data_IF_437017304199
#
_entry.id   IF_437017304199
#
_cell.length_a   1.000
_cell.length_b   1.000
_cell.length_c   1.000
_cell.angle_alpha   90.00
_cell.angle_beta   90.00
_cell.angle_gamma   90.00
#
_symmetry.space_group_name_H-M   'P 1'
#
loop_
_entity.id
_entity.type
_entity.pdbx_description
1 polymer ?
#
# COMPACT_ATOMS: atom_id res chain seq x y z
N UNK A 1 -7.08 -11.90 -11.54
CA UNK A 1 -6.86 -10.85 -10.89
C UNK A 1 -7.28 -9.44 -11.64
N UNK A 2 -7.75 -9.49 -13.20
CA UNK A 2 -8.30 -8.82 -14.07
C UNK A 2 -9.79 -8.61 -13.77
N UNK A 3 -10.37 -9.62 -13.66
CA UNK A 3 -12.18 -9.78 -13.23
C UNK A 3 -12.29 -9.23 -11.98
N UNK A 4 -11.13 -9.03 -10.92
CA UNK A 4 -11.57 -8.35 -9.59
C UNK A 4 -11.03 -7.16 -9.82
N UNK A 5 -10.48 -6.55 -10.39
CA UNK A 5 -9.85 -5.19 -11.09
C UNK A 5 -11.63 -4.52 -11.27
N UNK A 6 -11.54 -4.84 -12.48
CA UNK A 6 -12.71 -4.57 -13.47
C UNK A 6 -14.28 -4.06 -12.19
N UNK A 7 -14.69 -5.78 -11.80
CA UNK A 7 -15.75 -5.54 -10.78
C UNK A 7 -15.10 -4.81 -9.57
N UNK A 8 -14.64 -4.09 -9.03
CA UNK A 8 -13.98 -3.30 -7.80
C UNK A 8 -14.08 -1.90 -8.55
N UNK A 9 -13.76 -1.70 -10.02
CA UNK A 9 -14.20 -0.66 -10.32
C UNK A 9 -15.80 -0.45 -10.21
N UNK A 10 -16.17 -1.39 -11.13
CA UNK A 10 -17.62 -1.27 -11.65
C UNK A 10 -18.56 -1.36 -9.87
N UNK A 11 -18.20 -1.97 -9.22
CA UNK A 11 -19.11 -1.80 -7.88
C UNK A 11 -18.36 -0.39 -6.84
N UNK A 12 -17.13 -0.24 -6.82
CA UNK A 12 -16.85 0.96 -6.11
C UNK A 12 -17.86 2.65 -7.19
N UNK A 13 -17.60 2.14 -8.65
CA UNK A 13 -18.20 3.64 -9.15
C UNK A 13 -19.76 3.36 -9.34
N UNK A 14 -20.34 2.24 -8.92
CA UNK A 14 -21.72 1.93 -8.56
C UNK A 14 -22.38 2.88 -7.09
N UNK A 15 -21.13 2.68 -6.43
CA UNK A 15 -21.86 2.67 -4.66
C UNK A 15 -21.74 4.39 -4.97
N UNK A 16 -20.64 4.84 -5.28
CA UNK A 16 -20.15 6.11 -5.18
C UNK A 16 -19.94 7.27 -6.59
N UNK A 17 -21.20 7.56 -7.54
CA UNK A 17 -20.96 7.96 -8.58
C UNK A 17 -22.23 8.93 -8.01
N UNK A 18 -22.77 9.64 -7.23
CA UNK A 18 -23.78 9.61 -6.43
C UNK A 18 -22.99 10.74 -5.18
N UNK A 19 -23.98 11.74 -4.94
CA UNK A 19 -23.64 12.35 -3.62
C UNK A 19 -23.75 11.40 -2.39
N UNK A 20 -24.59 10.88 -2.32
CA UNK A 20 -24.79 9.52 -1.19
C UNK A 20 -23.91 8.23 -1.89
N UNK A 21 -23.89 7.40 -0.82
CA UNK A 21 -23.85 5.65 -1.10
C UNK A 21 -25.51 5.41 -1.94
N UNK A 22 -25.18 4.63 -2.84
CA UNK A 22 -26.57 3.95 -3.38
C UNK A 22 -27.02 2.25 -2.08
N UNK A 23 -25.99 2.50 -1.23
CA UNK A 23 -26.86 1.61 -0.07
C UNK A 23 -26.88 -0.06 -0.92
N UNK A 24 -26.29 -0.50 -1.58
CA UNK A 24 -26.43 -1.34 -2.49
C UNK A 24 -25.62 -1.67 -3.59
N UNK A 25 -25.26 -3.08 -4.21
CA UNK A 25 -24.60 -3.66 -5.51
C UNK A 25 -25.52 -4.08 -6.36
N UNK A 26 -25.86 -4.26 -7.30
CA UNK A 26 -26.39 -5.12 -8.06
C UNK A 26 -26.22 -6.44 -7.78
N UNK A 27 -26.86 -7.39 -8.58
CA UNK A 27 -26.83 -8.84 -8.54
C UNK A 27 -25.74 -8.84 -9.84
N UNK A 28 -25.56 -8.31 -10.66
CA UNK A 28 -24.79 -8.46 -11.90
C UNK A 28 -23.07 -8.22 -11.68
N UNK A 29 -23.63 -7.62 -10.70
CA UNK A 29 -21.96 -7.31 -10.13
C UNK A 29 -21.49 -7.83 -8.57
N UNK A 30 -22.64 -8.39 -7.84
CA UNK A 30 -22.11 -8.24 -6.65
C UNK A 30 -22.41 -9.76 -6.59
N UNK A 31 -22.73 -10.66 -7.51
CA UNK A 31 -22.13 -12.06 -7.47
C UNK A 31 -20.97 -12.24 -7.94
N UNK A 32 -20.82 -12.10 -9.58
CA UNK A 32 -19.51 -12.73 -9.84
C UNK A 32 -18.32 -11.76 -9.02
N UNK A 33 -18.22 -10.77 -8.32
CA UNK A 33 -17.56 -9.67 -7.54
C UNK A 33 -16.92 -10.81 -6.15
N UNK A 34 -17.77 -11.38 -5.77
CA UNK A 34 -18.07 -12.32 -4.95
C UNK A 34 -17.27 -13.19 -5.04
N UNK A 35 -18.10 -14.28 -6.12
CA UNK A 35 -17.26 -15.67 -6.26
C UNK A 35 -15.14 -15.46 -6.82
N UNK A 36 -15.43 -13.94 -7.29
CA UNK A 36 -13.37 -13.86 -7.79
C UNK A 36 -12.99 -13.39 -6.34
N UNK A 37 -13.17 -12.32 -5.60
CA UNK A 37 -12.91 -12.60 -4.44
C UNK A 37 -12.84 -13.71 -3.60
N UNK A 38 -13.56 -14.45 -3.17
CA UNK A 38 -13.45 -15.87 -2.54
C UNK A 38 -12.09 -16.89 -2.93
N UNK A 39 -12.45 -16.57 -4.87
CA UNK A 39 -10.77 -17.25 -4.80
C UNK A 39 -9.79 -16.79 -4.75
N UNK A 40 -9.62 -15.73 -5.14
CA UNK A 40 -8.69 -15.42 -4.61
C UNK A 40 -8.41 -14.86 -3.13
N UNK A 41 -8.81 -15.35 -2.35
CA UNK A 41 -9.08 -15.17 -1.06
C UNK A 41 -9.04 -13.77 -0.33
N UNK A 42 -9.33 -12.85 -1.04
CA UNK A 42 -9.81 -11.17 -0.82
C UNK A 42 -11.13 -10.80 -0.61
N UNK A 43 -11.54 -9.85 0.61
CA UNK A 43 -12.59 -9.32 0.30
C UNK A 43 -12.97 -8.55 -0.96
N UNK A 44 -14.66 -8.55 -1.39
CA UNK A 44 -15.28 -8.21 -2.84
C UNK A 44 -14.91 -6.79 -2.85
N UNK A 45 -13.69 -5.78 -2.29
CA UNK A 45 -14.04 -4.38 -2.48
C UNK A 45 -12.65 -4.01 -3.00
N UNK A 46 -12.52 -2.52 -3.54
CA UNK A 46 -11.59 -2.05 -4.04
C UNK A 46 -10.14 -1.99 -3.27
N UNK A 47 -9.43 -2.36 -3.35
CA UNK A 47 -8.37 -3.17 -2.51
C UNK A 47 -6.59 -2.45 -3.44
N UNK A 48 -5.65 -1.94 -3.08
CA UNK A 48 -4.37 -1.55 -3.34
C UNK A 48 -3.84 -2.36 -4.45
N UNK A 49 -3.73 -4.32 -3.84
CA UNK A 49 -3.59 -5.37 -5.09
C UNK A 49 -4.48 -5.11 -6.27
N UNK A 50 -5.77 -4.70 -5.84
CA UNK A 50 -6.57 -4.66 -7.51
C UNK A 50 -5.77 -3.13 -8.34
N UNK A 51 -6.14 -1.91 -7.29
CA UNK A 51 -5.68 -0.45 -8.33
C UNK A 51 -4.21 -0.38 -8.53
N UNK A 52 -3.20 -1.06 -7.93
CA UNK A 52 -1.91 -0.78 -7.98
C UNK A 52 -1.02 -1.56 -8.46
N UNK A 53 -1.27 -2.63 -8.06
CA UNK A 53 -0.34 -4.09 -8.63
C UNK A 53 -0.90 -4.61 -9.77
N UNK A 54 -2.73 -4.34 -10.17
CA UNK A 54 -2.97 -4.97 -11.46
C UNK A 54 -4.04 -4.10 -12.19
N UNK A 55 -3.41 -2.87 -12.38
CA UNK A 55 -3.72 -1.80 -13.23
C UNK A 55 -3.36 -0.95 -14.19
N UNK A 56 -2.04 -2.03 -14.29
CA UNK A 56 -1.16 -0.66 -14.94
C UNK A 56 -0.50 -1.94 -16.36
N UNK A 57 -0.12 -1.11 -17.60
CA UNK A 57 0.83 -1.95 -18.69
C UNK A 57 2.17 -1.09 -18.98
N UNK A 58 2.84 -1.67 -19.84
CA UNK A 58 3.76 -0.78 -20.23
C UNK A 58 4.02 -0.32 -21.49
N UNK A 59 4.22 0.67 -22.14
CA UNK A 59 3.77 1.29 -23.52
C UNK A 59 4.84 0.30 -24.25
N UNK A 60 6.13 0.28 -23.70
CA UNK A 60 6.69 -0.36 -23.91
C UNK A 60 7.47 -1.98 -23.55
N UNK A 61 6.80 -3.25 -23.66
CA UNK A 61 6.69 -4.52 -23.27
C UNK A 61 8.38 -4.63 -22.85
N UNK A 62 9.05 -4.32 -23.36
CA UNK A 62 10.60 -4.80 -22.65
C UNK A 62 11.52 -3.79 -21.98
N UNK A 63 10.69 -2.04 -21.80
CA UNK A 63 11.34 -1.62 -21.00
C UNK A 63 11.23 -1.35 -19.08
N UNK A 64 11.72 -0.51 -18.88
CA UNK A 64 11.38 -0.69 -17.19
C UNK A 64 9.81 -0.40 -16.84
N UNK A 65 9.39 -0.75 -15.65
CA UNK A 65 8.34 -0.62 -14.92
C UNK A 65 8.45 0.74 -14.33
N UNK A 66 8.19 1.74 -14.89
CA UNK A 66 8.86 2.99 -14.40
C UNK A 66 7.91 4.48 -15.37
N UNK A 67 7.62 5.49 -14.34
CA UNK A 67 6.57 6.79 -14.61
C UNK A 67 7.53 6.69 -16.41
N UNK A 68 6.43 7.02 -17.31
CA UNK A 68 6.90 7.46 -18.99
C UNK A 68 6.31 6.35 -19.53
N UNK A 69 6.80 4.97 -19.00
CA UNK A 69 6.54 3.51 -19.90
C UNK A 69 5.35 3.13 -19.56
N UNK A 70 4.28 3.39 -18.18
CA UNK A 70 3.81 3.23 -17.65
C UNK A 70 2.26 3.80 -17.72
N UNK A 71 1.24 2.77 -18.26
CA UNK A 71 -0.38 3.52 -18.25
C UNK A 71 -1.07 2.88 -17.73
N UNK A 72 -2.73 3.00 -16.85
CA UNK A 72 -3.31 2.04 -16.11
C UNK A 72 -4.17 1.67 -17.50
N UNK A 73 -4.36 0.87 -16.91
CA UNK A 73 -5.82 -0.21 -17.65
C UNK A 73 -7.19 0.80 -17.48
N UNK A 74 -7.73 1.05 -16.53
CA UNK A 74 -8.86 1.24 -16.25
C UNK A 74 -8.84 2.58 -15.28
N UNK A 75 -9.77 3.64 -14.98
CA UNK A 75 -10.03 4.82 -14.02
C UNK A 75 -11.55 4.75 -14.11
N UNK A 76 -11.84 5.39 -12.93
CA UNK A 76 -13.23 5.98 -12.46
C UNK A 76 -13.70 7.06 -13.86
N UNK A 77 -12.65 8.22 -13.41
CA UNK A 77 -12.84 9.34 -14.43
C UNK A 77 -11.92 9.75 -15.40
N UNK A 78 -10.76 8.72 -15.90
CA UNK A 78 -9.53 9.30 -16.25
C UNK A 78 -9.01 10.77 -15.76
N UNK A 79 -7.84 10.75 -16.75
CA UNK A 79 -7.18 12.38 -16.96
C UNK A 79 -5.84 11.98 -16.12
N UNK A 80 -4.90 12.88 -16.33
CA UNK A 80 -3.84 12.61 -16.03
C UNK A 80 -3.57 12.59 -14.29
N UNK A 81 -4.45 12.97 -13.65
CA UNK A 81 -4.22 13.47 -12.40
C UNK A 81 -4.52 11.68 -11.36
N UNK A 82 -5.51 10.90 -11.95
CA UNK A 82 -6.08 9.43 -11.41
C UNK A 82 -4.67 8.68 -11.85
N UNK A 83 -4.80 8.87 -13.23
CA UNK A 83 -3.48 8.20 -13.37
C UNK A 83 -2.45 7.97 -12.90
N UNK A 84 -1.82 9.24 -12.74
CA UNK A 84 -0.59 9.98 -11.97
C UNK A 84 -0.41 9.13 -10.44
N UNK A 85 -1.77 9.06 -10.04
CA UNK A 85 -1.70 8.65 -8.28
C UNK A 85 -1.31 7.09 -8.68
N UNK A 86 -2.34 6.56 -9.24
CA UNK A 86 -2.14 5.11 -9.46
C UNK A 86 -0.52 4.47 -9.65
N UNK A 87 -0.10 5.08 -11.05
CA UNK A 87 1.32 5.09 -11.48
C UNK A 87 2.59 5.28 -10.70
N UNK A 88 2.29 6.40 -9.90
CA UNK A 88 3.71 6.97 -9.01
C UNK A 88 3.78 5.71 -7.91
N UNK A 89 2.42 4.84 -7.75
CA UNK A 89 2.52 3.97 -6.32
C UNK A 89 2.95 2.69 -7.73
N UNK A 90 2.39 2.53 -8.38
CA UNK A 90 2.94 1.67 -9.25
C UNK A 90 4.02 1.30 -9.37
N UNK A 91 5.01 2.47 -9.64
CA UNK A 91 6.45 2.27 -9.68
C UNK A 91 7.50 2.32 -8.40
N UNK A 92 6.69 2.72 -7.21
CA UNK A 92 6.90 2.31 -5.80
C UNK A 92 7.29 0.79 -5.42
N UNK A 93 6.13 0.17 -6.06
CA UNK A 93 5.66 -1.16 -5.86
C UNK A 93 6.85 -2.29 -6.56
N UNK A 94 7.08 -1.42 -7.67
CA UNK A 94 7.97 -2.16 -8.79
C UNK A 94 9.30 -1.90 -8.22
N UNK A 95 9.78 -0.78 -7.52
CA UNK A 95 11.21 -0.45 -6.72
C UNK A 95 11.50 -1.07 -5.78
N UNK A 96 10.98 -1.25 -4.76
CA UNK A 96 10.13 -2.03 -3.96
C UNK A 96 10.29 -4.03 -4.32
N UNK A 97 10.07 -4.26 -5.33
CA UNK A 97 10.46 -5.67 -5.53
C UNK A 97 12.16 -5.78 -5.22
N UNK A 98 12.71 -4.84 -5.85
CA UNK A 98 14.40 -4.83 -5.56
C UNK A 98 14.62 -5.01 -4.03
N UNK A 99 13.73 -4.52 -3.25
CA UNK A 99 13.83 -4.51 -1.48
C UNK A 99 13.87 -5.55 -1.41
N UNK A 100 12.89 -6.77 -1.54
CA UNK A 100 12.30 -7.67 -1.78
C UNK A 100 13.14 -8.64 -1.95
N UNK A 101 14.08 -8.98 -2.94
CA UNK A 101 14.78 -9.26 -3.30
C UNK A 101 16.67 -9.65 -2.90
N UNK A 102 16.56 -8.58 -2.13
CA UNK A 102 17.38 -8.53 -0.84
C UNK A 102 17.28 -8.99 0.29
N UNK A 103 15.94 -9.03 0.66
CA UNK A 103 15.57 -9.88 2.03
C UNK A 103 16.17 -11.12 1.86
N UNK A 104 15.43 -11.58 0.22
CA UNK A 104 15.55 -13.01 0.59
C UNK A 104 17.42 -13.29 0.58
N UNK A 105 18.42 -13.19 0.25
CA UNK A 105 19.72 -12.53 0.00
C UNK A 105 20.06 -12.55 1.79
N UNK A 106 19.46 -11.28 2.67
CA UNK A 106 19.65 -11.32 3.40
C UNK A 106 19.77 -12.76 4.65
N UNK A 107 17.92 -13.17 4.39
CA UNK A 107 17.85 -14.62 5.09
C UNK A 107 18.77 -15.60 4.67
N UNK A 108 19.50 -15.53 3.73
CA UNK A 108 19.96 -16.82 2.97
C UNK A 108 21.92 -16.36 3.63
N UNK A 109 21.75 -15.70 3.50
CA UNK A 109 23.75 -14.85 4.13
C UNK A 109 23.41 -15.06 5.91
N UNK A 110 22.03 -14.84 6.37
CA UNK A 110 22.21 -14.99 7.79
C UNK A 110 21.81 -16.23 8.26
N UNK A 111 21.72 -17.23 7.61
CA UNK A 111 21.91 -18.77 7.47
C UNK A 111 23.49 -19.23 7.88
N UNK A 112 24.43 -18.89 7.02
CA UNK A 112 25.72 -18.95 6.65
C UNK A 112 26.37 -17.77 7.89
N UNK A 113 25.98 -17.04 8.46
CA UNK A 113 26.70 -16.00 9.19
C UNK A 113 27.41 -15.31 7.83
N UNK A 114 27.11 -15.22 6.71
CA UNK A 114 27.73 -13.69 5.84
C UNK A 114 27.01 -12.41 6.06
N UNK A 115 27.93 -11.90 7.01
CA UNK A 115 27.93 -10.73 7.30
C UNK A 115 28.39 -9.89 6.14
N UNK A 116 29.67 -9.93 5.56
CA UNK A 116 29.29 -9.38 4.08
C UNK A 116 28.23 -8.88 3.30
N UNK A 117 27.62 -10.06 2.98
CA UNK A 117 27.12 -10.24 2.17
C UNK A 117 25.58 -9.56 2.03
N UNK A 118 25.57 -9.71 3.81
CA UNK A 118 24.34 -8.78 4.65
C UNK A 118 24.60 -7.20 4.65
N UNK A 119 25.48 -6.82 4.50
CA UNK A 119 25.81 -5.29 4.58
C UNK A 119 25.97 -5.22 2.66
N UNK A 120 26.45 -5.77 2.03
CA UNK A 120 26.17 -5.33 0.84
C UNK A 120 24.84 -5.23 0.41
N UNK A 121 23.81 -6.21 1.13
CA UNK A 121 22.46 -6.28 0.45
C UNK A 121 21.85 -4.91 1.44
N UNK A 122 22.20 -4.83 2.46
CA UNK A 122 21.53 -3.38 3.29
C UNK A 122 22.11 -2.19 2.49
N UNK A 123 23.24 -2.16 1.97
CA UNK A 123 23.56 -1.00 1.04
C UNK A 123 22.68 -0.79 -0.32
N UNK A 124 22.09 -2.03 -0.95
CA UNK A 124 21.44 -1.89 -2.14
C UNK A 124 19.85 -1.50 -1.64
N UNK A 125 19.44 -2.11 -0.59
CA UNK A 125 18.22 -1.37 0.01
C UNK A 125 18.11 -0.10 0.35
N UNK A 126 19.27 -0.13 1.41
CA UNK A 126 18.81 1.68 0.83
C UNK A 126 19.30 2.41 -0.05
N UNK A 127 19.76 2.80 -0.89
CA UNK A 127 19.10 2.45 -2.24
C UNK A 127 18.13 2.98 -3.01
N UNK A 128 17.84 2.02 -2.91
CA UNK A 128 16.05 1.38 -2.97
C UNK A 128 15.08 2.35 -2.02
N UNK A 129 15.13 2.34 -1.16
CA UNK A 129 14.66 3.29 0.09
C UNK A 129 14.46 4.40 -0.30
N UNK A 130 15.52 4.99 -0.68
CA UNK A 130 16.14 6.71 -1.49
C UNK A 130 14.99 6.64 -2.33
N UNK A 131 15.33 5.67 -3.19
CA UNK A 131 14.37 5.89 -4.54
C UNK A 131 13.16 5.33 -4.53
N UNK A 132 12.54 4.98 -3.34
CA UNK A 132 11.20 4.91 -3.39
C UNK A 132 10.79 6.39 -2.84
N UNK A 133 11.60 7.15 -2.06
CA UNK A 133 11.18 8.37 -1.42
C UNK A 133 11.21 9.22 -2.79
N UNK A 134 11.85 9.68 -3.34
CA UNK A 134 12.28 9.88 -4.83
C UNK A 134 10.91 9.83 -5.88
N UNK A 135 10.52 8.79 -5.91
CA UNK A 135 9.44 8.46 -7.10
C UNK A 135 8.12 8.97 -6.07
N UNK A 136 8.26 8.95 -4.75
CA UNK A 136 6.96 9.15 -3.83
C UNK A 136 6.62 11.13 -4.57
N UNK A 137 8.07 11.39 -4.26
CA UNK A 137 7.80 13.17 -4.29
C UNK A 137 7.29 13.40 -6.07
N UNK A 138 7.29 12.73 -7.04
CA UNK A 138 6.98 13.17 -8.30
C UNK A 138 5.39 13.10 -8.18
N UNK A 139 4.52 12.59 -7.11
CA UNK A 139 3.15 12.68 -6.78
C UNK A 139 2.89 13.94 -7.15
N UNK A 140 3.36 15.09 -6.39
CA UNK A 140 3.71 16.79 -7.23
C UNK A 140 3.43 16.95 -8.75
N UNK A 141 3.84 16.05 -9.12
CA UNK A 141 4.30 16.77 -10.61
C UNK A 141 2.57 16.66 -11.74
N UNK A 142 2.43 15.83 -11.87
CA UNK A 142 0.70 15.50 -12.14
C UNK A 142 -0.05 15.13 -11.61
N UNK A 143 -0.81 14.96 -10.28
CA UNK A 143 -2.12 15.19 -9.68
C UNK A 143 -1.95 16.00 -8.64
N UNK A 144 -3.08 16.74 -9.16
CA UNK A 144 -3.39 18.04 -8.62
C UNK A 144 -4.04 17.68 -6.68
N UNK A 145 -3.88 18.28 -5.91
CA UNK A 145 -4.79 17.84 -4.73
C UNK A 145 -6.37 17.90 -4.64
N UNK A 146 -6.59 18.80 -5.00
CA UNK A 146 -8.07 19.32 -5.13
C UNK A 146 -8.65 18.55 -5.78
N UNK A 147 -8.47 17.93 -7.33
CA UNK A 147 -9.02 17.19 -7.63
C UNK A 147 -8.49 15.55 -7.63
N UNK A 148 -7.47 15.13 -6.99
CA UNK A 148 -7.11 13.68 -6.17
C UNK A 148 -8.39 14.19 -5.33
N UNK A 149 -8.44 14.95 -4.33
CA UNK A 149 -9.50 15.01 -3.24
C UNK A 149 -11.20 15.02 -3.23
N UNK A 150 -11.30 15.72 -4.51
CA UNK A 150 -12.64 15.81 -4.71
C UNK A 150 -13.29 14.70 -5.65
N UNK A 151 -12.66 14.71 -6.28
CA UNK A 151 -12.60 13.41 -8.03
C UNK A 151 -12.56 12.05 -7.70
N UNK A 152 -11.23 11.83 -7.01
CA UNK A 152 -10.60 10.02 -6.97
C UNK A 152 -11.08 9.21 -5.84
N UNK A 153 -10.72 10.09 -4.56
CA UNK A 153 -10.48 10.10 -3.34
C UNK A 153 -12.24 9.33 -3.00
N UNK A 154 -13.06 9.92 -3.36
CA UNK A 154 -14.78 9.43 -3.23
C UNK A 154 -14.65 8.30 -3.53
N UNK A 155 -14.19 7.62 -4.38
CA UNK A 155 -14.22 6.16 -5.21
C UNK A 155 -13.40 4.94 -4.59
N UNK A 156 -12.25 5.53 -3.42
CA UNK A 156 -11.83 5.08 -3.27
C UNK A 156 -12.26 4.75 -1.54
N UNK A 157 -12.90 5.18 -1.01
CA UNK A 157 -13.99 5.34 0.25
C UNK A 157 -14.34 3.88 1.00
N UNK A 158 -14.36 3.73 1.87
CA UNK A 158 -14.82 2.54 2.56
C UNK A 158 -16.33 1.96 2.29
N UNK A 159 -16.85 0.36 2.62
CA UNK A 159 -18.34 0.59 2.32
C UNK A 159 -18.84 0.02 3.62
N UNK A 160 -19.86 0.89 4.14
CA UNK A 160 -20.35 0.72 5.59
C UNK A 160 -22.03 0.27 5.07
N UNK A 161 -22.25 -0.76 5.49
CA UNK A 161 -23.85 -1.12 5.58
C UNK A 161 -24.34 -1.39 4.25
N UNK A 162 -23.30 -1.77 3.02
CA UNK A 162 -23.73 -2.20 1.46
C UNK A 162 -23.83 -3.96 1.52
N UNK A 163 -25.39 -3.46 0.96
CA UNK A 163 -26.14 -4.94 0.40
C UNK A 163 -25.34 -5.42 -1.27
N UNK A 164 -24.93 -6.26 -0.83
CA UNK A 164 -24.43 -7.11 -1.91
C UNK A 164 -25.56 -7.94 -2.49
N UNK A 165 -26.55 -7.68 -3.72
CA UNK A 165 -27.86 -8.39 -4.01
C UNK A 165 -27.65 -9.37 -4.37
N UNK A 166 -28.50 -10.50 -4.22
CA UNK A 166 -28.07 -12.06 -4.83
C UNK A 166 -27.08 -12.71 -3.95
N UNK A 167 -26.36 -11.71 -2.95
CA UNK A 167 -25.09 -12.75 -2.41
C UNK A 167 -25.51 -12.97 -0.45
N UNK A 168 -24.95 -13.70 -0.05
CA UNK A 168 -25.36 -14.72 1.36
C UNK A 168 -24.17 -13.16 2.64
N UNK A 169 -24.59 -13.35 3.36
CA UNK A 169 -23.94 -12.19 4.42
C UNK A 169 -24.30 -10.52 3.65
N UNK A 170 -25.29 -10.52 4.34
CA UNK A 170 -25.78 -8.76 3.93
C UNK A 170 -26.21 -7.91 5.31
N UNK A 171 -26.27 -6.98 5.06
CA UNK A 171 -24.75 -5.66 4.12
C UNK A 171 -23.84 -6.17 4.99
N UNK A 172 -23.07 -5.68 4.40
CA UNK A 172 -21.08 -5.90 4.22
C UNK A 172 -20.65 -4.87 4.76
N UNK A 173 -19.48 -4.41 5.16
CA UNK A 173 -18.77 -3.57 5.92
C UNK A 173 -17.01 -3.99 5.47
N UNK A 174 -16.81 -3.05 4.63
CA UNK A 174 -15.00 -3.06 4.07
C UNK A 174 -14.39 -2.06 3.67
N UNK A 175 -12.97 -1.85 4.28
CA UNK A 175 -12.13 -1.26 4.20
C UNK A 175 -12.33 -0.83 2.41
N UNK A 176 -12.01 0.98 2.44
CA UNK A 176 -11.67 0.99 1.20
C UNK A 176 -10.23 0.57 0.56
N UNK A 177 -10.10 1.44 -0.95
CA UNK A 177 -8.57 1.19 -0.87
C UNK A 177 -7.32 2.10 -0.26
N UNK A 178 -6.47 1.60 0.22
CA UNK A 178 -5.44 2.46 0.93
C UNK A 178 -3.91 1.39 1.16
N UNK A 179 -3.36 2.81 0.71
CA UNK A 179 -1.64 2.59 1.09
C UNK A 179 -1.03 1.22 2.01
N UNK A 180 -1.85 1.24 3.47
CA UNK A 180 -1.93 0.44 4.09
C UNK A 180 -2.52 -1.04 3.89
N UNK A 181 -2.76 -1.24 2.79
CA UNK A 181 -2.77 -2.43 1.97
C UNK A 181 -1.50 -3.07 1.12
N UNK A 182 -0.41 -2.54 1.28
CA UNK A 182 0.60 -2.76 0.28
C UNK A 182 1.36 -3.46 1.41
N UNK A 183 1.78 -4.96 0.96
CA UNK A 183 2.47 -5.56 1.51
C UNK A 183 4.44 -5.18 1.45
N UNK A 184 4.63 -3.90 0.73
CA UNK A 184 6.01 -3.97 0.62
C UNK A 184 6.23 -3.17 2.14
N UNK A 185 5.92 -1.96 2.65
CA UNK A 185 6.04 -1.36 3.86
C UNK A 185 5.90 -2.35 5.18
N UNK A 186 5.11 -3.27 5.11
CA UNK A 186 4.47 -4.27 5.91
C UNK A 186 6.03 -5.30 6.33
N UNK A 187 6.56 -5.40 5.23
CA UNK A 187 7.82 -6.63 4.80
C UNK A 187 8.74 -5.80 5.28
N UNK A 188 9.12 -4.04 4.95
CA UNK A 188 10.27 -3.40 5.28
C UNK A 188 10.30 -3.69 6.82
N UNK A 189 9.09 -3.20 7.29
CA UNK A 189 8.77 -3.38 8.80
C UNK A 189 9.55 -4.36 9.56
N UNK A 190 8.45 -5.59 8.99
CA UNK A 190 9.27 -6.87 9.85
C UNK A 190 10.97 -7.30 9.59
N UNK A 191 11.33 -7.04 8.51
CA UNK A 191 12.73 -7.66 8.22
C UNK A 191 13.48 -6.31 8.78
N UNK A 192 13.18 -4.66 9.43
CA UNK A 192 13.95 -4.02 10.08
C UNK A 192 13.57 -4.22 11.49
N UNK A 193 12.53 -5.40 11.79
CA UNK A 193 11.97 -5.71 13.78
C UNK A 193 11.51 -3.94 13.89
N UNK A 194 10.87 -3.07 13.04
CA UNK A 194 10.19 -2.23 13.33
C UNK A 194 8.50 -2.68 13.90
N UNK A 195 8.25 -2.71 15.22
CA UNK A 195 7.16 -3.38 16.05
C UNK A 195 6.21 -2.11 16.06
N UNK A 196 5.17 -1.42 15.98
CA UNK A 196 4.25 -0.85 15.90
C UNK A 196 3.55 -0.73 17.47
N UNK A 197 3.90 0.05 18.54
CA UNK A 197 3.86 -0.06 19.80
C UNK A 197 2.03 0.01 20.28
N UNK A 198 1.48 1.39 19.90
CA UNK A 198 -0.07 1.27 19.49
C UNK A 198 -1.45 0.16 19.22
N UNK A 199 -1.73 -0.40 20.05
CA UNK A 199 -2.51 -1.47 19.92
C UNK A 199 -4.08 -1.12 18.58
N UNK A 200 -4.10 -0.22 18.70
CA UNK A 200 -4.87 0.31 17.65
C UNK A 200 -4.18 0.14 16.00
N UNK A 201 -3.25 1.16 15.96
CA UNK A 201 -2.27 0.71 14.77
C UNK A 201 -1.92 -0.45 14.19
N UNK A 202 -0.90 -1.41 14.87
CA UNK A 202 -0.86 -2.85 15.47
C UNK A 202 -2.12 -3.33 14.75
N UNK A 203 -3.10 -3.69 15.27
CA UNK A 203 -4.60 -4.55 14.91
C UNK A 203 -5.05 -3.49 13.05
N UNK A 204 -5.17 -2.50 13.12
CA UNK A 204 -5.52 -1.95 11.58
C UNK A 204 -4.16 -2.67 10.90
N UNK A 205 -3.23 -2.66 11.27
CA UNK A 205 -1.78 -3.17 9.46
C UNK A 205 -2.23 -4.91 10.03
N UNK A 206 -2.60 -5.20 10.73
CA UNK A 206 -2.78 -7.02 10.50
C UNK A 206 -4.64 -7.26 10.14
N UNK A 207 -5.06 -5.98 10.26
CA UNK A 207 -6.56 -5.78 9.36
C UNK A 207 -5.99 -6.21 8.10
N UNK A 208 -5.36 -5.03 7.22
CA UNK A 208 -5.17 -4.57 5.90
C UNK A 208 -4.41 -5.83 5.68
N UNK A 209 -3.75 -6.76 5.88
CA UNK A 209 -3.72 -7.62 5.37
C UNK A 209 -4.27 -8.73 4.95
N UNK A 210 -5.49 -8.79 5.26
CA UNK A 210 -6.44 -9.52 4.74
C UNK A 210 -7.20 -8.98 3.40
N UNK A 211 -6.54 -8.08 3.25
CA UNK A 211 -6.88 -7.53 1.33
C UNK A 211 -5.54 -7.34 0.43
N UNK A 212 -4.95 -8.20 1.16
CA UNK A 212 -3.22 -8.22 0.27
C UNK A 212 -3.47 -9.61 -0.31
N UNK A 213 -2.71 -9.92 -1.07
CA UNK A 213 -2.71 -11.45 -2.03
C UNK A 213 -2.06 -12.46 -0.98
N UNK A 214 -3.34 -13.35 -0.46
CA UNK A 214 -2.87 -14.05 0.72
C UNK A 214 -1.35 -14.59 0.49
N UNK A 215 -0.38 -14.76 -0.82
CA UNK A 215 0.84 -15.22 -0.63
C UNK A 215 2.16 -13.85 0.22
N UNK A 216 1.20 -12.67 0.13
CA UNK A 216 2.13 -11.37 0.33
C UNK A 216 2.04 -11.14 2.14
N UNK A 217 0.82 -11.65 2.18
CA UNK A 217 0.29 -11.88 3.72
C UNK A 217 1.30 -12.97 4.86
N UNK A 218 1.68 -13.86 4.08
CA UNK A 218 2.29 -15.26 4.01
C UNK A 218 4.03 -14.79 4.48
N UNK A 219 4.48 -14.21 3.57
CA UNK A 219 5.37 -13.57 4.06
C UNK A 219 5.74 -12.79 4.48
N UNK A 220 5.40 -11.76 5.15
CA UNK A 220 5.11 -10.75 5.86
C UNK A 220 5.54 -11.56 7.16
N UNK A 221 4.29 -12.72 7.82
CA UNK A 221 4.46 -13.88 8.74
C UNK A 221 5.94 -14.49 9.20
N UNK A 222 6.51 -14.52 8.07
CA UNK A 222 7.85 -15.11 7.86
C UNK A 222 8.52 -14.90 8.43
N UNK A 223 8.79 -13.46 7.45
CA UNK A 223 9.84 -12.09 8.17
C UNK A 223 9.55 -11.98 9.66
N UNK A 224 8.33 -11.56 9.94
CA UNK A 224 8.29 -11.36 11.85
C UNK A 224 8.75 -12.18 12.34
N UNK A 225 8.59 -13.65 12.04
CA UNK A 225 8.89 -15.18 12.58
C UNK A 225 10.16 -15.21 12.64
N UNK A 226 10.94 -15.01 11.50
CA UNK A 226 12.35 -15.48 11.80
C UNK A 226 13.61 -14.55 11.71
N UNK A 227 13.00 -13.15 11.79
CA UNK A 227 14.16 -12.22 12.31
C UNK A 227 15.05 -11.86 11.35
N UNK A 228 15.46 -11.83 10.44
CA UNK A 228 16.96 -12.70 10.20
C UNK A 228 18.14 -11.74 10.19
N UNK A 229 17.77 -10.72 10.62
CA UNK A 229 18.63 -9.28 10.94
C UNK A 229 18.93 -9.07 12.37
N UNK A 230 18.67 -9.69 12.95
CA UNK A 230 18.60 -9.32 14.46
C UNK A 230 20.15 -10.01 15.08
N UNK A 231 20.24 -11.00 14.82
CA UNK A 231 21.98 -11.51 15.24
C UNK A 231 22.78 -10.96 14.39
N UNK A 232 22.97 -10.53 12.81
CA UNK A 232 23.25 -9.92 12.63
C UNK A 232 23.89 -8.55 12.88
N UNK A 233 22.62 -7.58 13.71
CA UNK A 233 22.64 -6.22 13.82
C UNK A 233 23.44 -6.35 15.18
N UNK A 234 23.18 -7.48 16.37
CA UNK A 234 24.00 -8.06 17.26
C UNK A 234 25.57 -7.79 17.28
N UNK A 235 25.78 -8.48 16.21
CA UNK A 235 27.29 -9.26 16.00
C UNK A 235 27.70 -8.45 15.24
N UNK A 236 28.03 -7.59 14.48
CA UNK A 236 28.76 -6.67 13.36
C UNK A 236 28.63 -5.51 13.43
N UNK A 237 29.39 -4.47 13.79
CA UNK A 237 29.36 -2.85 13.29
C UNK A 237 28.66 -2.81 12.11
N UNK A 238 29.25 -3.02 11.28
CA UNK A 238 28.85 -2.54 9.74
C UNK A 238 27.74 -3.13 10.04
N UNK A 239 26.89 -4.34 9.45
CA UNK A 239 25.92 -4.36 9.95
C UNK A 239 24.45 -3.32 10.30
N UNK A 240 25.07 -3.08 11.68
CA UNK A 240 24.18 -2.20 12.32
C UNK A 240 24.42 -0.86 11.82
N UNK A 241 25.72 -0.26 11.00
CA UNK A 241 25.65 1.05 10.55
C UNK A 241 24.69 1.06 9.57
N UNK A 242 24.65 0.28 8.56
CA UNK A 242 24.34 0.24 7.71
C UNK A 242 22.48 -0.03 7.57
N UNK A 243 22.38 -0.80 8.68
CA UNK A 243 20.96 -0.57 8.61
C UNK A 243 20.30 0.38 9.21
N UNK A 244 21.11 1.22 10.54
CA UNK A 244 20.82 2.21 11.00
C UNK A 244 20.45 3.47 10.00
N UNK A 245 21.30 2.99 8.63
CA UNK A 245 20.98 3.94 7.50
C UNK A 245 19.48 3.89 6.75
N UNK A 246 19.58 2.42 6.53
CA UNK A 246 17.96 1.93 5.48
C UNK A 246 17.29 2.72 6.75
N UNK A 247 17.03 2.83 7.85
CA UNK A 247 15.83 2.82 8.96
C UNK A 247 16.08 4.61 8.61
N UNK A 248 16.91 5.39 8.08
CA UNK A 248 16.93 6.63 8.46
C UNK A 248 15.98 7.11 7.11
N UNK A 249 16.74 6.27 5.83
CA UNK A 249 15.94 6.08 4.28
C UNK A 249 14.33 5.69 4.71
N UNK A 250 14.06 5.38 5.64
CA UNK A 250 12.48 4.84 6.00
C UNK A 250 11.88 5.73 6.42
N UNK A 251 12.45 6.49 7.60
CA UNK A 251 11.91 7.60 8.32
C UNK A 251 11.32 8.94 6.95
N UNK A 252 12.33 9.21 6.16
CA UNK A 252 12.42 10.58 5.36
C UNK A 252 11.37 9.87 4.17
N UNK A 253 11.29 8.66 3.82
CA UNK A 253 10.09 8.22 3.02
C UNK A 253 8.93 8.96 3.51
N UNK A 254 8.38 8.14 5.30
CA UNK A 254 8.00 8.04 6.06
C UNK A 254 7.18 9.56 5.91
N UNK A 255 8.00 10.76 6.54
CA UNK A 255 7.87 12.32 6.29
C UNK A 255 7.53 12.23 4.58
N UNK A 256 7.93 11.80 4.03
CA UNK A 256 7.37 12.67 2.72
C UNK A 256 5.82 12.29 2.45
N UNK A 257 5.74 11.30 2.66
CA UNK A 257 4.12 10.81 2.65
C UNK A 257 2.83 11.73 3.75
N UNK A 258 3.51 11.83 5.07
CA UNK A 258 3.23 12.60 5.98
C UNK A 258 2.62 13.95 4.65
N UNK A 259 3.51 14.71 4.93
CA UNK A 259 3.35 15.39 3.98
C UNK A 259 2.34 15.53 3.05
N UNK A 260 2.45 14.77 2.04
CA UNK A 260 1.60 14.22 0.72
C UNK A 260 0.25 14.29 1.37
N UNK A 261 0.22 13.29 2.46
CA UNK A 261 -1.80 13.00 2.84
C UNK A 261 -2.29 14.73 3.53
N UNK A 262 -0.84 15.40 3.90
CA UNK A 262 -1.45 16.54 4.61
C UNK A 262 -1.80 17.74 3.29
N UNK A 263 -1.20 17.93 2.51
CA UNK A 263 -1.47 18.25 1.32
C UNK A 263 -2.64 18.07 0.88
N UNK A 264 -2.67 16.65 0.24
CA UNK A 264 -3.87 16.24 -0.59
C UNK A 264 -5.33 15.98 -0.24
N UNK A 265 -5.26 15.06 1.41
CA UNK A 265 -6.31 15.24 2.44
C UNK A 265 -6.54 16.01 3.47
N UNK A 266 -5.98 16.32 4.31
CA UNK A 266 -6.20 17.43 5.17
C UNK A 266 -6.42 18.68 5.41
N UNK A 267 -5.43 19.11 4.04
CA UNK A 267 -5.56 20.82 4.16
C UNK A 267 -7.15 20.96 3.27
N UNK A 268 -7.42 20.16 2.54
CA UNK A 268 -8.52 19.88 1.83
C UNK A 268 -10.24 19.58 2.30
N UNK A 269 -9.73 19.38 3.51
CA UNK A 269 -11.22 18.95 4.40
C UNK A 269 -11.61 20.52 4.65
N UNK A 270 -11.37 21.74 4.96
CA UNK A 270 -11.50 22.78 5.35
C UNK A 270 -12.16 23.67 4.35
N UNK A 271 -12.72 22.95 2.67
CA UNK A 271 -12.76 23.96 1.76
C UNK A 271 -14.40 23.17 1.51
N UNK A 272 -14.81 21.44 1.79
CA UNK A 272 -15.98 20.93 1.36
C UNK A 272 -16.87 20.08 1.77
N UNK A 273 -16.75 20.57 3.75
CA UNK A 273 -17.67 19.74 4.33
C UNK A 273 -16.88 18.23 5.03
N UNK A 274 -18.05 17.67 5.79
CA UNK A 274 -17.41 16.27 6.71
C UNK A 274 -16.60 15.18 6.01
N UNK A 275 -15.50 15.51 6.32
CA UNK A 275 -14.87 13.79 5.59
C UNK A 275 -13.05 14.17 6.28
N UNK A 276 -13.39 13.63 7.96
CA UNK A 276 -12.16 13.64 8.71
C UNK A 276 -11.77 11.93 8.57
N UNK A 277 -12.23 11.06 7.81
CA UNK A 277 -12.08 9.99 7.91
C UNK A 277 -11.49 9.25 6.95
N UNK A 278 -10.16 8.60 6.93
CA UNK A 278 -9.47 8.34 5.71
C UNK A 278 -10.13 7.13 5.08
N UNK A 279 -9.51 6.58 3.89
CA UNK A 279 -10.66 6.02 2.58
C UNK A 279 -10.33 4.27 3.54
N UNK A 280 -9.15 3.79 4.24
CA UNK A 280 -9.11 2.97 4.87
C UNK A 280 -9.83 3.11 6.61
N UNK A 281 -10.99 4.34 7.06
CA UNK A 281 -11.65 3.92 7.98
C UNK A 281 -11.16 4.26 8.87
N UNK A 282 -9.83 4.89 9.28
CA UNK A 282 -8.82 5.68 10.72
C UNK A 282 -9.20 7.08 9.73
N UNK A 283 -8.44 8.05 11.31
CA UNK A 283 -7.68 9.29 11.05
C UNK A 283 -6.10 9.01 10.36
N UNK A 284 -6.02 9.12 8.79
CA UNK A 284 -4.85 8.97 8.20
C UNK A 284 -3.61 9.66 8.93
N UNK A 285 -3.83 11.47 9.48
CA UNK A 285 -2.78 11.95 9.89
C UNK A 285 -2.49 11.43 11.34
N UNK A 286 -3.17 10.53 12.07
CA UNK A 286 -2.93 9.93 13.84
C UNK A 286 -2.52 8.74 13.44
N UNK A 287 -2.82 8.29 12.32
CA UNK A 287 -2.43 6.50 12.10
C UNK A 287 -1.04 7.21 11.53
N UNK A 288 -0.69 7.79 10.47
CA UNK A 288 0.81 7.95 9.64
C UNK A 288 1.71 8.60 10.80
N UNK A 289 1.40 9.51 11.57
CA UNK A 289 1.92 10.18 12.58
C UNK A 289 2.47 9.20 13.69
N UNK A 290 1.56 8.14 14.07
CA UNK A 290 2.29 6.91 14.79
C UNK A 290 3.36 6.07 13.81
N UNK A 291 3.00 5.62 13.17
CA UNK A 291 3.43 4.88 12.21
C UNK A 291 5.30 5.34 11.98
N UNK A 292 4.77 6.76 11.66
CA UNK A 292 6.37 7.28 11.74
C UNK A 292 7.14 7.38 13.01
N UNK A 293 6.83 7.66 14.24
CA UNK A 293 7.10 7.61 15.38
C UNK A 293 7.73 6.27 15.76
N UNK A 294 7.02 5.14 15.58
CA UNK A 294 7.51 3.81 15.86
C UNK A 294 8.42 3.19 15.06
N UNK A 295 8.83 4.05 13.87
CA UNK A 295 9.76 3.41 13.34
C UNK A 295 11.16 3.74 13.87
N UNK A 296 11.37 3.06 14.74
CA UNK A 296 12.42 2.42 15.56
C UNK A 296 12.83 1.27 15.93
N UNK A 297 13.88 0.48 15.61
CA UNK A 297 13.58 -0.97 15.57
C UNK A 297 13.82 -1.18 17.02
N UNK A 298 13.26 -2.54 17.01
CA UNK A 298 12.75 -3.37 18.64
C UNK A 298 14.04 -4.35 18.15
N UNK A 299 15.60 -4.10 18.47
CA UNK A 299 16.42 -5.37 18.64
C UNK A 299 17.08 -4.92 19.80
#
# INVERSE_FOLDING_TARGET
>A
ERAMLLLSIFGHGFVWQGYASSGYIPESIAIPWTLVAERLGRPPTLAHASLVLNNWKQLEPNGSIKLGNLRTLIQFHGGLDESWFYLVTTEIEAIGAGVLKQFDRIQQAANSDDFQQIEDSLEEVQEYLVALNTTLNRMYENCDPYIFYNRIRPFLASFKNIEYRGCKKNPRNYFGGSAAQSSLLQAIDAMFGITHQEEQSRSYLVTMRNYMPTGHAAYINVLENDRPLARAIERHDGCQHIHAACVNALIEFRQSHLKIVTKYVSSQISQTGPGHTGTGGTDPMVFLKQVAKDTTPSF
#
